data_IF_330701038205
#
_entry.id   IF_330701038205
#
_cell.length_a   1.000
_cell.length_b   1.000
_cell.length_c   1.000
_cell.angle_alpha   90.00
_cell.angle_beta   90.00
_cell.angle_gamma   90.00
#
_symmetry.space_group_name_H-M   'P 1'
#
loop_
_entity.id
_entity.type
_entity.pdbx_description
1 polymer ?
#
# COMPACT_ATOMS: atom_id res chain seq x y z
N UNK A 1 -20.08 -14.73 7.69
CA UNK A 1 -19.94 -13.99 6.72
C UNK A 1 -18.56 -12.70 6.80
N UNK A 2 -19.02 -12.05 8.33
CA UNK A 2 -17.59 -11.37 8.57
C UNK A 2 -16.79 -11.62 8.76
N UNK A 3 -16.46 -12.98 9.50
CA UNK A 3 -15.44 -13.73 10.32
C UNK A 3 -14.01 -13.29 9.32
N UNK A 4 -14.10 -13.07 8.29
CA UNK A 4 -12.89 -12.95 7.82
C UNK A 4 -12.59 -11.27 7.99
N UNK A 5 -13.52 -10.24 8.22
CA UNK A 5 -12.94 -9.20 8.70
C UNK A 5 -12.46 -9.05 9.95
N UNK A 6 -12.83 -9.59 10.67
CA UNK A 6 -12.71 -9.58 12.33
C UNK A 6 -11.20 -10.29 12.24
N UNK A 7 -10.90 -11.39 11.57
CA UNK A 7 -9.51 -11.90 11.20
C UNK A 7 -8.64 -10.75 10.77
N UNK A 8 -8.89 -10.08 9.78
CA UNK A 8 -7.96 -8.51 9.59
C UNK A 8 -7.81 -7.71 10.66
N UNK A 9 -8.61 -7.60 11.70
CA UNK A 9 -8.34 -6.75 12.42
C UNK A 9 -7.82 -7.22 13.57
N UNK A 10 -7.48 -8.57 13.94
CA UNK A 10 -6.93 -9.23 14.95
C UNK A 10 -7.70 -10.28 15.74
N UNK A 11 -8.62 -10.51 15.82
CA UNK A 11 -9.25 -11.68 15.88
C UNK A 11 -9.13 -13.14 15.54
N UNK A 12 -8.76 -13.93 16.71
CA UNK A 12 -8.22 -15.86 15.96
C UNK A 12 -9.55 -16.07 15.06
N UNK A 13 -9.31 -17.01 14.48
CA UNK A 13 -9.96 -17.74 13.63
C UNK A 13 -11.49 -18.43 14.35
N UNK A 14 -11.31 -18.79 15.85
CA UNK A 14 -12.39 -18.90 16.47
C UNK A 14 -12.66 -17.77 17.44
N UNK A 15 -12.23 -16.88 18.07
CA UNK A 15 -12.77 -15.76 18.14
C UNK A 15 -13.76 -15.04 17.12
N UNK A 16 -13.23 -14.84 16.06
CA UNK A 16 -14.29 -14.18 14.77
C UNK A 16 -15.57 -15.15 14.81
N UNK A 17 -15.54 -16.18 14.78
CA UNK A 17 -16.65 -17.33 14.57
C UNK A 17 -17.76 -17.46 15.42
N UNK A 18 -16.87 -17.05 16.49
CA UNK A 18 -18.03 -16.92 17.72
C UNK A 18 -18.86 -15.69 17.73
N UNK A 19 -17.85 -14.75 17.59
CA UNK A 19 -18.56 -13.27 18.17
C UNK A 19 -19.39 -13.48 16.65
N UNK A 20 -19.49 -13.98 15.79
CA UNK A 20 -20.54 -13.35 14.69
C UNK A 20 -21.58 -14.39 15.11
N UNK A 21 -21.22 -15.52 15.71
CA UNK A 21 -22.16 -16.37 16.01
C UNK A 21 -23.21 -15.87 16.81
N UNK A 22 -22.71 -15.10 18.16
CA UNK A 22 -23.49 -14.30 18.89
C UNK A 22 -24.01 -12.93 18.52
N UNK A 23 -23.41 -12.12 17.48
CA UNK A 23 -23.96 -11.25 17.00
C UNK A 23 -25.59 -11.46 15.93
N UNK A 24 -25.66 -12.89 15.35
CA UNK A 24 -27.02 -13.56 14.87
C UNK A 24 -27.66 -13.94 15.99
N UNK A 25 -27.42 -14.33 17.11
CA UNK A 25 -28.52 -15.14 18.38
C UNK A 25 -28.64 -14.03 19.46
N UNK A 26 -27.76 -13.31 19.62
CA UNK A 26 -28.15 -12.41 20.81
C UNK A 26 -27.34 -13.03 22.06
N UNK A 27 -28.32 -13.28 22.88
CA UNK A 27 -27.62 -13.90 24.37
C UNK A 27 -27.29 -15.68 23.61
N UNK A 28 -27.04 -15.86 24.03
CA UNK A 28 -26.34 -17.43 23.87
C UNK A 28 -25.60 -18.29 24.98
N UNK A 29 -26.07 -19.43 25.33
CA UNK A 29 -24.87 -20.81 25.82
C UNK A 29 -24.10 -20.89 25.07
N UNK A 30 -22.96 -21.48 25.89
CA UNK A 30 -21.89 -22.37 25.20
C UNK A 30 -22.50 -23.59 24.31
N UNK A 31 -23.26 -24.62 24.51
CA UNK A 31 -23.95 -25.09 23.71
C UNK A 31 -24.49 -24.61 22.54
N UNK A 32 -25.26 -23.53 22.25
CA UNK A 32 -25.76 -22.78 21.51
C UNK A 32 -24.66 -22.13 20.34
N UNK A 33 -23.62 -21.24 21.15
CA UNK A 33 -22.16 -20.65 20.67
C UNK A 33 -21.77 -22.07 19.68
N UNK A 34 -21.66 -23.23 20.09
CA UNK A 34 -20.82 -24.25 19.31
C UNK A 34 -21.61 -24.91 18.71
N UNK A 35 -22.51 -24.77 18.14
CA UNK A 35 -23.58 -25.20 17.40
C UNK A 35 -24.04 -24.33 16.20
N UNK A 36 -23.67 -22.93 16.45
CA UNK A 36 -23.70 -21.89 15.42
C UNK A 36 -22.35 -21.82 14.94
N UNK A 37 -20.99 -21.49 15.63
CA UNK A 37 -19.90 -21.20 15.08
C UNK A 37 -19.42 -22.54 14.48
N UNK A 38 -19.99 -23.61 15.15
CA UNK A 38 -19.47 -24.84 14.25
C UNK A 38 -18.05 -25.56 14.65
N UNK A 39 -18.20 -24.86 16.36
CA UNK A 39 -16.52 -24.96 17.30
C UNK A 39 -17.04 -25.75 18.61
N UNK A 40 -15.93 -26.79 18.45
CA UNK A 40 -15.98 -27.61 19.90
C UNK A 40 -16.02 -26.99 20.64
N UNK A 41 -17.14 -27.59 21.79
CA UNK A 41 -17.39 -26.93 22.85
C UNK A 41 -16.22 -26.87 23.68
N UNK A 42 -14.82 -27.31 23.84
CA UNK A 42 -14.08 -27.14 24.38
C UNK A 42 -13.03 -25.58 24.32
N UNK A 43 -12.67 -25.61 23.42
CA UNK A 43 -12.15 -24.40 21.95
C UNK A 43 -12.73 -23.02 23.12
N UNK A 44 -14.70 -23.34 22.54
CA UNK A 44 -14.90 -22.06 22.86
C UNK A 44 -14.94 -21.02 24.35
N UNK A 45 -14.49 -22.32 25.56
CA UNK A 45 -13.99 -21.16 26.66
C UNK A 45 -13.28 -20.33 26.59
N UNK A 46 -11.44 -20.78 26.18
CA UNK A 46 -10.16 -20.02 25.83
C UNK A 46 -10.90 -18.83 24.71
N UNK A 47 -11.66 -18.92 23.62
CA UNK A 47 -12.21 -18.03 22.71
C UNK A 47 -13.01 -16.69 23.38
N UNK A 48 -14.04 -17.33 24.16
CA UNK A 48 -15.11 -16.37 24.58
C UNK A 48 -14.19 -15.21 25.68
N UNK A 49 -13.05 -16.19 26.87
CA UNK A 49 -12.24 -15.23 27.51
C UNK A 49 -12.05 -14.19 27.09
N UNK A 50 -11.08 -14.75 25.63
CA UNK A 50 -10.25 -13.69 25.06
C UNK A 50 -11.44 -12.82 24.49
N UNK A 51 -12.19 -12.96 24.31
CA UNK A 51 -13.54 -11.90 23.61
C UNK A 51 -14.17 -11.12 24.83
N UNK A 52 -14.01 -11.93 26.11
CA UNK A 52 -14.22 -11.04 27.29
C UNK A 52 -12.97 -9.75 27.78
N UNK A 53 -12.16 -10.30 27.51
CA UNK A 53 -10.63 -10.00 27.65
C UNK A 53 -10.28 -8.30 26.48
N UNK A 54 -10.83 -8.41 25.21
CA UNK A 54 -11.34 -7.34 24.39
C UNK A 54 -12.47 -6.44 24.79
N UNK A 55 -13.21 -6.67 25.57
CA UNK A 55 -14.41 -5.83 25.60
C UNK A 55 -15.77 -6.58 24.22
N UNK A 56 -15.38 -7.36 23.83
CA UNK A 56 -16.36 -7.72 22.74
C UNK A 56 -17.47 -8.75 23.16
N UNK A 57 -17.70 -9.53 24.67
CA UNK A 57 -18.34 -10.02 24.84
C UNK A 57 -18.72 -9.96 26.30
N UNK A 58 -19.74 -9.99 26.92
CA UNK A 58 -19.54 -10.15 28.22
C UNK A 58 -20.67 -11.33 28.90
N UNK A 59 -20.34 -11.92 30.09
CA UNK A 59 -20.96 -13.19 30.37
C UNK A 59 -22.15 -12.16 31.53
N UNK A 60 -23.84 -12.77 30.99
CA UNK A 60 -24.53 -13.07 32.41
C UNK A 60 -24.62 -13.91 32.90
N UNK A 61 -24.25 -13.47 34.50
CA UNK A 61 -24.69 -14.35 35.58
C UNK A 61 -26.22 -14.57 35.37
N UNK A 62 -26.77 -15.74 35.61
CA UNK A 62 -27.91 -15.92 35.69
C UNK A 62 -28.06 -17.44 36.65
N UNK A 63 -29.44 -17.64 37.42
CA UNK A 63 -29.51 -18.90 38.08
C UNK A 63 -29.62 -20.33 37.01
N UNK A 64 -27.93 -20.94 36.62
CA UNK A 64 -28.38 -22.09 35.92
C UNK A 64 -27.05 -22.11 34.83
N UNK A 65 -27.39 -21.81 33.99
CA UNK A 65 -25.87 -22.35 32.64
C UNK A 65 -25.40 -20.26 32.18
N UNK A 66 -24.19 -20.32 32.26
CA UNK A 66 -23.57 -19.16 31.54
C UNK A 66 -24.38 -18.80 30.41
N UNK A 67 -24.52 -17.60 30.23
CA UNK A 67 -24.77 -16.82 29.09
C UNK A 67 -23.82 -15.96 28.74
N UNK A 68 -23.86 -15.92 27.52
CA UNK A 68 -22.79 -14.56 27.04
C UNK A 68 -23.80 -13.86 25.80
N UNK A 69 -23.26 -12.51 25.82
CA UNK A 69 -23.85 -12.11 25.32
C UNK A 69 -22.87 -10.82 24.71
N UNK A 70 -22.85 -10.59 23.26
CA UNK A 70 -21.82 -9.63 22.70
C UNK A 70 -22.18 -7.92 23.00
N UNK A 71 -21.12 -7.41 22.89
CA UNK A 71 -21.12 -5.91 22.91
C UNK A 71 -21.61 -5.38 21.61
N UNK A 72 -21.71 -3.77 21.65
CA UNK A 72 -22.02 -3.28 20.84
C UNK A 72 -20.99 -3.57 19.40
N UNK A 73 -21.55 -3.80 18.16
CA UNK A 73 -20.18 -3.72 17.00
C UNK A 73 -19.27 -2.45 16.87
N UNK A 74 -19.55 -1.31 17.25
CA UNK A 74 -18.61 -0.06 17.52
C UNK A 74 -17.72 -0.02 18.22
N UNK A 75 -17.43 -1.29 19.07
CA UNK A 75 -16.17 -1.77 19.82
C UNK A 75 -15.16 -2.00 19.41
N UNK A 76 -15.66 -2.76 18.15
CA UNK A 76 -14.47 -2.91 17.04
C UNK A 76 -13.82 -1.59 16.34
N UNK A 77 -14.72 -0.88 16.29
CA UNK A 77 -13.27 0.67 16.27
C UNK A 77 -12.75 1.22 17.21
N UNK A 78 -13.18 1.08 18.61
CA UNK A 78 -12.34 1.07 19.39
C UNK A 78 -11.11 0.57 19.80
N UNK A 79 -11.15 -0.99 19.21
CA UNK A 79 -10.04 -1.34 19.25
C UNK A 79 -9.03 -1.23 18.06
N UNK A 80 -9.52 -0.83 16.83
CA UNK A 80 -8.65 -0.33 15.64
C UNK A 80 -8.17 0.78 16.07
N UNK A 81 -8.77 1.57 16.81
CA UNK A 81 -8.24 2.96 17.06
C UNK A 81 -7.26 2.77 18.42
N UNK A 82 -7.15 1.89 19.47
CA UNK A 82 -6.16 1.55 20.36
C UNK A 82 -4.90 1.16 19.62
N UNK A 83 -4.92 -0.05 18.88
CA UNK A 83 -4.06 -0.24 17.92
C UNK A 83 -3.41 0.46 17.40
N UNK A 84 -3.65 1.65 16.67
CA UNK A 84 -3.78 2.48 15.95
C UNK A 84 -2.40 3.88 16.86
N UNK A 85 -3.52 4.09 18.05
CA UNK A 85 -2.66 4.94 18.77
C UNK A 85 -1.39 4.25 19.26
N UNK A 86 -1.38 2.85 19.84
CA UNK A 86 0.17 1.97 19.97
C UNK A 86 1.06 2.42 19.19
N UNK A 87 0.97 2.22 17.67
CA UNK A 87 1.54 2.29 16.75
C UNK A 87 1.99 3.50 16.39
N UNK A 88 1.06 4.20 16.45
CA UNK A 88 1.53 6.41 16.56
C UNK A 88 2.73 6.28 17.53
N UNK A 89 2.37 6.39 18.55
CA UNK A 89 3.40 6.23 19.67
C UNK A 89 4.64 6.00 19.80
N UNK A 90 4.83 4.41 18.71
CA UNK A 90 5.97 3.89 19.05
C UNK A 90 6.65 4.39 17.61
N UNK A 91 6.02 4.99 16.74
CA UNK A 91 6.89 5.43 15.40
C UNK A 91 7.88 6.16 15.54
N UNK A 92 7.94 7.38 15.89
CA UNK A 92 9.19 7.93 16.01
C UNK A 92 10.57 7.48 16.67
N UNK A 93 10.21 6.28 17.22
CA UNK A 93 11.13 5.52 17.74
C UNK A 93 11.58 4.45 16.63
N UNK A 94 10.42 3.86 15.88
CA UNK A 94 10.78 2.71 14.89
C UNK A 94 11.68 3.75 13.57
N UNK A 95 11.42 5.36 13.48
CA UNK A 95 11.89 5.90 12.70
C UNK A 95 13.41 6.10 12.76
N UNK A 96 13.80 6.58 14.09
CA UNK A 96 14.74 6.84 14.40
C UNK A 96 15.56 5.78 14.10
N UNK A 97 15.41 4.28 14.40
CA UNK A 97 16.11 3.15 13.98
C UNK A 97 15.88 2.73 12.45
N UNK A 98 15.38 3.39 11.95
CA UNK A 98 15.53 3.26 10.34
C UNK A 98 16.14 3.94 10.09
N UNK A 99 16.60 5.03 10.23
CA UNK A 99 17.30 5.88 9.61
C UNK A 99 18.34 6.14 9.92
N UNK A 100 19.12 5.08 11.30
CA UNK A 100 20.42 5.52 11.62
C UNK A 100 21.98 4.77 10.51
N UNK A 101 20.93 4.33 9.45
CA UNK A 101 22.50 3.66 8.30
C UNK A 101 22.25 5.06 7.65
N UNK A 102 23.47 5.58 7.43
CA UNK A 102 24.16 6.09 5.83
C UNK A 102 23.76 5.43 5.34
N UNK A 103 23.46 5.69 4.11
CA UNK A 103 23.46 5.21 2.82
C UNK A 103 24.78 5.33 1.60
N UNK A 104 25.38 4.11 2.06
CA UNK A 104 26.69 3.87 0.79
C UNK A 104 25.96 3.53 -0.20
N UNK A 105 26.71 3.76 -1.37
CA UNK A 105 26.05 3.16 -2.70
C UNK A 105 25.83 1.65 -2.44
N UNK A 106 24.49 1.40 -2.66
CA UNK A 106 23.05 0.61 -2.43
C UNK A 106 22.74 -0.05 -4.23
N UNK A 107 22.15 -1.18 -4.18
CA UNK A 107 21.48 -2.07 -5.10
C UNK A 107 20.32 -2.79 -4.47
N UNK A 108 18.78 -3.04 -4.93
CA UNK A 108 18.16 -3.85 -4.25
C UNK A 108 17.02 -3.94 -5.54
N UNK A 109 16.31 -4.98 -4.27
CA UNK A 109 15.19 -5.29 -5.63
C UNK A 109 13.73 -5.16 -4.96
N UNK A 110 12.79 -4.53 -5.16
CA UNK A 110 11.44 -4.40 -4.74
C UNK A 110 10.54 -5.29 -5.95
N UNK A 111 9.58 -6.36 -5.33
CA UNK A 111 9.03 -7.16 -5.94
C UNK A 111 7.28 -6.75 -5.69
N UNK A 112 6.60 -6.74 -6.94
CA UNK A 112 4.91 -7.10 -6.69
C UNK A 112 4.06 -5.73 -6.47
N UNK A 113 2.95 -6.00 -5.89
CA UNK A 113 2.51 -3.93 -6.06
C UNK A 113 2.73 -3.75 -4.71
N UNK A 114 3.14 -4.25 -3.66
CA UNK A 114 3.87 -3.58 -2.64
C UNK A 114 5.09 -3.15 -2.76
N UNK A 115 5.84 -3.90 -3.68
CA UNK A 115 7.44 -3.37 -3.71
C UNK A 115 6.81 -2.13 -4.66
N UNK A 116 5.88 -2.14 -5.39
CA UNK A 116 5.88 -0.61 -6.38
C UNK A 116 5.11 0.54 -5.76
N UNK A 117 4.71 0.00 -4.37
CA UNK A 117 4.07 1.28 -3.42
C UNK A 117 5.42 1.56 -2.38
N UNK A 118 6.76 0.68 -2.03
CA UNK A 118 8.18 0.94 -1.52
C UNK A 118 8.59 1.62 -2.40
N UNK A 119 8.95 1.17 -3.24
CA UNK A 119 9.56 2.76 -4.57
C UNK A 119 8.52 3.86 -4.39
N UNK A 120 7.00 3.99 -4.02
CA UNK A 120 6.56 5.23 -4.36
C UNK A 120 7.14 5.88 -2.72
N UNK A 121 7.39 5.42 -1.70
CA UNK A 121 7.42 5.77 -0.20
C UNK A 121 8.59 6.42 -0.21
N UNK A 122 10.10 6.09 -1.33
CA UNK A 122 11.23 6.46 -1.94
C UNK A 122 11.11 7.93 -2.25
N UNK A 123 10.16 8.12 -3.16
CA UNK A 123 10.14 9.16 -3.99
C UNK A 123 9.81 10.35 -2.67
N UNK A 124 8.67 9.94 -2.22
CA UNK A 124 8.87 10.78 -0.69
C UNK A 124 9.58 10.97 0.09
N UNK A 125 10.53 10.10 0.44
CA UNK A 125 11.51 9.91 1.43
C UNK A 125 12.53 11.21 1.00
N UNK A 126 13.32 11.06 -0.51
CA UNK A 126 13.89 11.47 -0.83
C UNK A 126 13.55 13.05 -1.44
N UNK A 127 12.15 13.47 -1.52
CA UNK A 127 12.16 15.01 -1.90
C UNK A 127 12.57 15.61 -2.64
N UNK A 128 12.96 15.17 -3.63
CA UNK A 128 13.75 15.55 -4.81
C UNK A 128 12.65 15.28 -6.21
N UNK A 129 13.32 16.49 -6.81
CA UNK A 129 12.31 16.38 -8.32
C UNK A 129 12.11 14.84 -8.89
N UNK A 130 11.43 14.24 -10.02
CA UNK A 130 11.59 12.77 -10.25
C UNK A 130 11.48 13.15 -12.15
N UNK A 131 12.38 12.27 -12.45
CA UNK A 131 12.36 12.42 -13.70
C UNK A 131 12.02 10.95 -14.50
N UNK A 132 11.15 11.13 -15.14
CA UNK A 132 10.64 9.61 -16.35
C UNK A 132 11.25 9.31 -17.34
N UNK A 133 11.94 8.39 -18.11
CA UNK A 133 12.01 8.13 -19.09
C UNK A 133 11.35 6.78 -19.52
N UNK A 134 10.45 6.68 -20.66
CA UNK A 134 9.71 6.04 -21.19
C UNK A 134 8.57 5.44 -20.54
N UNK A 135 7.96 6.49 -19.69
CA UNK A 135 7.00 6.45 -19.22
C UNK A 135 5.60 5.57 -19.57
N UNK A 136 4.97 4.80 -19.17
CA UNK A 136 3.64 4.04 -19.33
C UNK A 136 2.21 4.33 -18.49
N UNK A 137 2.60 5.17 -17.80
CA UNK A 137 1.11 5.40 -17.43
C UNK A 137 0.73 3.98 -15.71
N UNK A 138 2.17 3.36 -15.51
CA UNK A 138 1.89 2.58 -14.55
C UNK A 138 0.92 2.84 -13.11
N UNK A 139 1.34 3.95 -13.22
CA UNK A 139 0.62 4.44 -11.61
C UNK A 139 -0.70 4.79 -11.34
N UNK A 140 -1.20 4.77 -12.82
CA UNK A 140 -2.83 4.14 -12.91
C UNK A 140 -3.37 3.07 -12.91
N UNK A 141 -2.56 2.23 -12.58
CA UNK A 141 -2.94 0.90 -12.52
C UNK A 141 -4.11 0.78 -11.16
N UNK A 142 -5.47 0.30 -11.28
CA UNK A 142 -6.45 -0.05 -11.12
C UNK A 142 -6.02 -0.28 -8.83
N UNK A 143 -5.29 -1.21 -8.63
CA UNK A 143 -4.74 -1.73 -7.41
C UNK A 143 -3.82 -0.86 -7.00
N UNK A 144 -3.32 0.27 -7.23
CA UNK A 144 -2.49 1.86 -6.50
C UNK A 144 -3.39 2.71 -5.98
N UNK A 145 -4.78 3.17 -7.02
CA UNK A 145 -5.39 3.87 -6.66
C UNK A 145 -5.66 4.57 -4.96
N UNK A 146 -6.06 3.42 -4.40
CA UNK A 146 -6.24 4.36 -2.80
C UNK A 146 -4.94 4.95 -2.00
N UNK A 147 -3.89 3.83 -2.38
CA UNK A 147 -2.43 4.50 -2.38
C UNK A 147 -1.44 5.78 -2.98
N UNK A 148 -1.95 5.56 -4.37
CA UNK A 148 -1.51 6.90 -5.01
C UNK A 148 -2.17 8.22 -4.93
N UNK A 149 -3.47 8.22 -4.64
CA UNK A 149 -4.55 9.30 -3.81
C UNK A 149 -3.71 10.37 -2.67
N UNK A 150 -3.39 9.46 -1.85
CA UNK A 150 -2.31 9.92 -0.72
C UNK A 150 -1.08 10.29 -0.82
N UNK A 151 -0.41 9.16 -1.75
CA UNK A 151 0.66 9.56 -2.36
C UNK A 151 0.47 11.04 -2.55
N UNK A 152 -0.08 11.38 -3.67
CA UNK A 152 -0.15 12.42 -4.86
C UNK A 152 -0.08 13.93 -3.71
N UNK A 153 -0.78 13.54 -3.01
CA UNK A 153 -1.50 14.57 -2.42
C UNK A 153 -0.04 15.19 -0.97
N UNK A 154 0.18 14.17 -0.39
CA UNK A 154 1.90 14.06 0.08
C UNK A 154 3.12 14.83 -0.69
N UNK A 155 3.07 13.84 -1.55
CA UNK A 155 4.37 14.65 -2.61
C UNK A 155 3.92 16.22 -3.19
N UNK A 156 2.86 16.80 -3.58
CA UNK A 156 2.47 17.57 -3.72
C UNK A 156 2.78 18.81 -2.39
N UNK A 157 2.52 18.20 -1.25
CA UNK A 157 2.66 19.25 -0.19
C UNK A 157 4.61 19.53 0.32
N UNK A 158 5.13 18.43 -0.17
CA UNK A 158 6.49 18.08 -0.31
C UNK A 158 7.35 18.81 -1.15
N UNK A 159 6.26 19.77 -2.28
CA UNK A 159 6.89 19.87 -3.20
C UNK A 159 7.82 19.58 -4.40
N UNK A 160 7.23 17.92 -4.55
CA UNK A 160 7.79 17.45 -5.27
C UNK A 160 7.17 17.43 -6.91
N UNK A 161 8.31 17.79 -8.03
CA UNK A 161 8.06 17.82 -9.38
C UNK A 161 8.48 17.14 -10.14
N UNK A 162 7.87 17.15 -11.37
CA UNK A 162 7.34 15.74 -12.36
C UNK A 162 8.34 16.00 -13.70
N UNK A 163 9.19 15.32 -13.99
CA UNK A 163 9.33 15.69 -16.07
C UNK A 163 9.09 14.33 -16.23
N UNK A 164 8.04 14.44 -17.59
CA UNK A 164 8.32 12.98 -17.87
C UNK A 164 8.20 12.48 -19.33
N UNK A 165 9.12 12.15 -19.79
CA UNK A 165 9.25 11.00 -21.42
C UNK A 165 8.37 10.41 -21.15
N UNK A 166 7.02 10.16 -21.63
CA UNK A 166 6.61 9.02 -22.30
C UNK A 166 6.64 7.91 -23.26
N UNK A 167 6.76 6.83 -23.28
CA UNK A 167 6.88 6.60 -24.22
C UNK A 167 5.75 6.65 -25.87
N UNK A 168 5.85 6.29 -26.49
CA UNK A 168 4.86 6.45 -28.10
C UNK A 168 3.64 6.45 -27.67
N UNK A 169 3.04 5.02 -27.39
CA UNK A 169 2.06 4.35 -27.07
C UNK A 169 1.13 5.38 -26.35
N UNK A 170 1.52 5.89 -25.01
CA UNK A 170 0.57 6.49 -24.19
C UNK A 170 0.13 8.03 -24.79
N UNK A 171 0.39 8.27 -25.80
CA UNK A 171 -0.20 9.29 -27.00
C UNK A 171 -1.21 8.75 -27.67
N UNK A 172 -1.68 7.48 -27.81
CA UNK A 172 -2.35 6.82 -28.56
C UNK A 172 -3.29 6.27 -27.81
N UNK A 173 -2.61 5.41 -27.01
CA UNK A 173 -3.76 4.62 -26.02
C UNK A 173 -3.75 5.39 -24.71
N UNK A 174 -3.74 6.09 -23.93
CA UNK A 174 -3.88 6.58 -22.73
C UNK A 174 -3.72 7.94 -22.69
N UNK A 175 -4.57 8.61 -23.78
CA UNK A 175 -4.35 9.95 -23.75
C UNK A 175 -4.82 10.82 -22.34
N UNK A 176 -5.05 9.91 -21.28
CA UNK A 176 -6.00 10.51 -20.06
C UNK A 176 -4.39 11.06 -19.08
N UNK A 177 -3.35 9.93 -19.22
CA UNK A 177 -2.30 10.00 -18.47
C UNK A 177 -1.57 11.27 -18.11
N UNK A 178 -1.30 12.10 -19.74
CA UNK A 178 -0.57 12.98 -19.62
C UNK A 178 -1.32 14.49 -19.26
N UNK A 179 -2.46 14.38 -19.67
CA UNK A 179 -3.79 15.15 -18.68
C UNK A 179 -3.53 15.47 -17.28
N UNK A 180 -3.79 14.04 -16.89
CA UNK A 180 -3.93 13.82 -15.12
C UNK A 180 -2.58 14.33 -14.76
N UNK A 181 -1.32 13.91 -15.24
CA UNK A 181 0.05 14.68 -14.66
C UNK A 181 0.24 15.72 -14.84
N UNK A 182 -0.40 16.71 -16.00
CA UNK A 182 -0.03 18.09 -16.07
C UNK A 182 1.32 18.01 -16.67
N UNK A 183 1.82 19.33 -17.42
CA UNK A 183 3.16 19.75 -17.95
C UNK A 183 4.06 20.01 -16.97
N UNK A 184 5.22 19.42 -16.89
CA UNK A 184 6.16 19.75 -18.39
C UNK A 184 6.42 18.08 -18.70
N UNK A 185 5.90 17.65 -19.89
CA UNK A 185 6.13 16.22 -20.54
C UNK A 185 6.45 16.20 -21.88
N UNK A 186 7.11 15.50 -22.00
CA UNK A 186 7.36 15.02 -23.96
C UNK A 186 6.98 13.28 -24.40
N UNK A 187 7.17 12.93 -25.41
CA UNK A 187 7.01 11.46 -26.14
C UNK A 187 8.44 11.32 -26.82
N UNK A 188 8.93 9.95 -26.38
CA UNK A 188 9.94 8.93 -27.41
C UNK A 188 8.99 8.99 -28.75
N UNK A 189 9.97 9.19 -29.45
CA UNK A 189 9.47 8.87 -31.10
C UNK A 189 9.09 7.61 -30.82
N UNK A 190 8.26 6.69 -31.67
CA UNK A 190 8.07 5.10 -31.73
C UNK A 190 9.07 4.56 -32.06
N UNK A 191 10.35 4.61 -32.99
CA UNK A 191 11.85 3.91 -32.77
C UNK A 191 11.96 3.57 -31.90
N UNK A 192 12.08 4.21 -30.40
CA UNK A 192 12.41 4.20 -29.55
C UNK A 192 11.77 4.14 -28.08
N UNK A 193 10.99 3.26 -28.39
CA UNK A 193 9.65 2.67 -27.46
C UNK A 193 10.47 1.37 -26.89
N UNK A 194 10.55 0.62 -25.85
CA UNK A 194 11.21 0.07 -24.87
C UNK A 194 9.84 -0.90 -24.02
N UNK A 195 10.15 -2.21 -23.43
CA UNK A 195 9.56 -2.55 -22.41
C UNK A 195 9.76 -2.44 -21.23
N UNK A 196 11.06 -1.68 -20.98
CA UNK A 196 11.52 -0.98 -19.77
C UNK A 196 11.39 0.64 -19.66
N UNK A 197 11.06 0.92 -18.52
CA UNK A 197 11.29 2.40 -17.49
C UNK A 197 12.04 2.42 -16.93
N UNK A 198 12.78 4.01 -16.67
CA UNK A 198 13.71 4.40 -15.67
C UNK A 198 13.13 5.34 -15.45
N UNK A 199 13.36 5.62 -13.70
CA UNK A 199 13.03 6.67 -13.37
C UNK A 199 14.20 7.10 -12.48
N UNK A 200 14.31 8.37 -11.66
CA UNK A 200 15.38 9.51 -11.82
C UNK A 200 15.06 10.41 -10.41
N UNK A 201 15.23 10.37 -9.20
CA UNK A 201 15.23 11.35 -7.99
C UNK A 201 16.44 10.98 -7.19
N UNK A 202 16.66 12.30 -6.33
CA UNK A 202 17.63 12.17 -5.60
C UNK A 202 18.88 11.32 -5.75
N UNK A 203 19.63 10.58 -5.59
CA UNK A 203 20.37 9.80 -5.80
C UNK A 203 20.24 8.71 -6.36
N UNK A 204 18.80 8.43 -6.38
CA UNK A 204 18.25 6.90 -6.80
C UNK A 204 17.69 7.03 -8.42
N UNK A 205 18.61 5.72 -9.16
CA UNK A 205 18.26 5.20 -10.37
C UNK A 205 17.76 4.11 -10.13
N UNK A 206 16.06 4.09 -11.00
CA UNK A 206 15.01 2.89 -10.74
C UNK A 206 14.47 2.67 -12.04
N UNK A 207 15.15 1.21 -12.61
CA UNK A 207 14.23 0.91 -13.64
C UNK A 207 13.33 -0.74 -13.39
N UNK A 208 12.50 -0.87 -14.18
CA UNK A 208 11.17 -1.69 -14.19
C UNK A 208 10.53 -2.69 -15.27
N UNK A 209 10.96 -3.75 -14.63
CA UNK A 209 10.22 -5.18 -15.93
C UNK A 209 8.91 -5.57 -15.31
N UNK A 210 8.18 -5.52 -16.10
CA UNK A 210 6.23 -6.30 -16.06
C UNK A 210 5.47 -4.75 -15.96
N UNK A 211 5.99 -3.16 -16.30
CA UNK A 211 5.26 -2.18 -16.35
C UNK A 211 4.71 -1.98 -17.53
N UNK A 212 3.28 -1.90 -17.62
CA UNK A 212 2.77 -1.96 -18.77
C UNK A 212 1.81 -0.27 -18.94
N UNK A 213 1.31 -0.08 -20.12
CA UNK A 213 0.28 0.75 -19.86
C UNK A 213 -0.75 0.89 -19.39
N UNK A 214 -0.48 1.87 -18.46
CA UNK A 214 -1.38 2.01 -16.94
C UNK A 214 -1.90 0.52 -16.32
N UNK A 215 -0.90 0.00 -16.31
CA UNK A 215 -1.04 -1.60 -15.38
C UNK A 215 0.59 -2.03 -15.25
N UNK A 216 0.60 -2.69 -13.91
CA UNK A 216 1.93 -3.21 -13.38
C UNK A 216 1.41 -4.96 -13.44
N UNK A 217 2.20 -5.69 -13.80
CA UNK A 217 1.96 -7.18 -13.79
C UNK A 217 2.50 -7.69 -12.28
N UNK A 218 1.73 -8.84 -12.15
CA UNK A 218 1.71 -9.55 -10.03
C UNK A 218 3.25 -9.81 -10.25
N UNK A 219 4.23 -9.76 -10.71
CA UNK A 219 5.13 -9.93 -10.66
C UNK A 219 6.40 -9.20 -11.21
N UNK A 220 6.00 -7.77 -11.57
CA UNK A 220 6.80 -6.43 -11.76
C UNK A 220 7.72 -6.67 -10.66
N UNK A 221 9.41 -6.56 -11.37
CA UNK A 221 9.93 -6.19 -10.84
C UNK A 221 10.98 -4.57 -10.91
N UNK A 222 11.51 -4.12 -10.11
CA UNK A 222 12.07 -2.98 -9.57
C UNK A 222 12.97 -3.13 -9.58
N UNK A 223 14.21 -2.61 -10.29
CA UNK A 223 15.89 -2.25 -9.71
C UNK A 223 16.28 -1.39 -9.57
N UNK A 224 16.60 -0.85 -8.18
CA UNK A 224 16.96 -0.14 -7.46
C UNK A 224 18.41 0.43 -6.99
N UNK A 225 18.95 1.51 -8.06
CA UNK A 225 20.38 1.96 -7.57
C UNK A 225 20.38 2.72 -7.06
N UNK A 226 21.02 3.27 -5.67
CA UNK A 226 21.37 4.29 -4.51
C UNK A 226 22.97 4.64 -5.35
N UNK A 227 22.91 5.67 -5.82
CA UNK A 227 24.32 6.43 -6.02
C UNK A 227 23.97 7.23 -6.91
N UNK A 228 24.94 8.75 -6.23
CA UNK A 228 24.93 9.90 -6.90
C UNK A 228 25.74 9.76 -7.69
N UNK A 229 26.73 9.69 -8.41
CA UNK A 229 27.50 9.86 -9.24
C UNK A 229 26.39 8.86 -10.83
N UNK A 230 26.18 7.49 -10.25
CA UNK A 230 24.75 7.21 -11.61
C UNK A 230 23.78 8.20 -11.68
N UNK A 231 23.28 8.40 -10.67
CA UNK A 231 22.06 8.87 -11.08
C UNK A 231 21.98 10.55 -11.67
N UNK A 232 23.39 10.99 -11.17
CA UNK A 232 23.56 12.22 -12.27
C UNK A 232 24.30 12.38 -13.58
N UNK A 233 24.85 10.74 -13.50
CA UNK A 233 25.01 10.44 -15.32
C UNK A 233 23.35 10.26 -15.88
N UNK A 234 22.61 9.56 -15.49
CA UNK A 234 21.29 9.66 -15.52
C UNK A 234 20.31 10.91 -16.18
N UNK A 235 20.56 11.46 -15.37
CA UNK A 235 19.77 12.63 -15.22
C UNK A 235 20.69 13.70 -16.50
N UNK A 236 21.93 13.64 -17.37
CA UNK A 236 22.28 14.25 -18.22
C UNK A 236 22.20 13.43 -19.18
N UNK A 237 21.90 12.16 -19.00
CA UNK A 237 21.42 11.58 -20.32
C UNK A 237 19.51 11.36 -20.64
N UNK A 238 19.18 11.55 -19.70
CA UNK A 238 17.43 12.22 -19.85
C UNK A 238 17.43 13.94 -20.07
N UNK A 239 18.28 14.50 -19.97
CA UNK A 239 18.20 15.79 -20.16
C UNK A 239 18.51 16.02 -21.98
N UNK A 240 19.71 15.42 -22.16
CA UNK A 240 19.87 14.93 -24.02
C UNK A 240 18.82 14.16 -24.65
N UNK A 241 17.92 13.33 -24.05
CA UNK A 241 16.69 12.65 -24.47
C UNK A 241 15.47 13.90 -24.83
N UNK A 242 15.26 14.40 -23.76
CA UNK A 242 14.70 15.57 -23.45
C UNK A 242 14.12 16.67 -24.12
N UNK A 243 15.87 17.63 -24.86
CA UNK A 243 16.05 18.51 -26.05
C UNK A 243 15.74 17.91 -27.44
N UNK A 244 16.15 16.54 -27.41
CA UNK A 244 16.23 15.56 -29.03
C UNK A 244 14.32 15.49 -28.96
N UNK A 245 13.68 14.86 -28.30
CA UNK A 245 11.99 14.83 -27.63
C UNK A 245 11.34 16.07 -28.98
N UNK A 246 10.96 15.73 -29.67
CA UNK A 246 9.85 17.00 -30.33
C UNK A 246 9.20 17.38 -29.24
N UNK A 247 8.78 18.76 -29.05
CA UNK A 247 7.34 19.57 -28.47
C UNK A 247 6.31 19.01 -28.78
N UNK A 248 5.15 18.31 -27.96
CA UNK A 248 4.09 18.11 -27.71
C UNK A 248 3.22 19.73 -27.98
N UNK A 249 2.76 20.00 -29.19
CA UNK A 249 1.83 21.29 -29.02
C UNK A 249 0.48 20.30 -28.69
N UNK A 250 -0.49 20.44 -27.82
CA UNK A 250 -1.73 19.81 -27.80
C UNK A 250 -2.70 20.58 -28.53
#
# INVERSE_FOLDING_TARGET
MFASVFQEIGLSPNEAKIYEALLQVGVASVSTISIKSNIHRRNIYDAINRLIEKGLVFQIMGQGENLFKPVDPAKLMELVDEKRALLDSAMPNLEKLYKKKPHDEAAYIYKGVEGFKNYLRDILSVQEDVCFIGAKGAWFDPRLTSFLDRFLVDAKKRGVKYRHIFDAEVKTHAKHVPRSVGRPYKFLPKKYSTPSMVDIFGDHVVSFTGAGLCQISDDITIFVIISRPMADSYRTWFQFMWDMCPEYKA
#
